data_IF_364314339485
#
_entry.id   IF_364314339485
#
_cell.length_a   1.000
_cell.length_b   1.000
_cell.length_c   1.000
_cell.angle_alpha   90.00
_cell.angle_beta   90.00
_cell.angle_gamma   90.00
#
_symmetry.space_group_name_H-M   'P 1'
#
loop_
_entity.id
_entity.type
_entity.pdbx_description
1 polymer ?
#
# COMPACT_ATOMS: atom_id res chain seq x y z
N UNK A 1 -42.94 -124.82 -1.44
CA UNK A 1 -43.78 -123.87 -2.03
C UNK A 1 -44.29 -124.84 -3.26
N UNK A 2 -45.47 -125.88 -3.20
CA UNK A 2 -45.67 -126.28 -4.55
C UNK A 2 -46.26 -125.74 -5.32
N UNK A 3 -45.71 -125.91 -6.47
CA UNK A 3 -46.47 -125.61 -7.83
C UNK A 3 -47.69 -125.91 -8.07
N UNK A 4 -48.38 -124.81 -8.79
CA UNK A 4 -49.58 -125.04 -9.03
C UNK A 4 -49.34 -126.51 -10.48
N UNK A 5 -48.67 -126.27 -10.79
CA UNK A 5 -47.96 -127.21 -12.11
C UNK A 5 -47.94 -128.85 -11.48
N UNK A 6 -47.42 -129.12 -10.58
CA UNK A 6 -47.31 -129.98 -9.54
C UNK A 6 -48.24 -130.84 -8.76
N UNK A 7 -49.33 -129.56 -8.54
CA UNK A 7 -50.52 -129.98 -7.72
C UNK A 7 -51.59 -130.70 -8.74
N UNK A 8 -51.41 -130.30 -10.07
CA UNK A 8 -52.52 -130.53 -11.52
C UNK A 8 -51.80 -131.64 -12.26
N UNK A 9 -50.64 -132.15 -12.01
CA UNK A 9 -49.92 -133.30 -12.37
C UNK A 9 -50.30 -134.56 -11.25
N UNK A 10 -50.39 -134.37 -9.69
CA UNK A 10 -50.51 -135.25 -8.96
C UNK A 10 -52.08 -135.96 -9.22
N UNK A 11 -52.95 -134.90 -9.53
CA UNK A 11 -54.42 -135.00 -9.78
C UNK A 11 -54.64 -136.08 -11.13
N UNK A 12 -53.79 -135.63 -12.03
CA UNK A 12 -53.24 -136.91 -13.77
C UNK A 12 -53.15 -138.18 -13.30
N UNK A 13 -52.28 -138.27 -12.05
CA UNK A 13 -51.66 -139.27 -11.78
C UNK A 13 -52.95 -140.36 -10.77
N UNK A 14 -53.55 -139.82 -10.52
CA UNK A 14 -54.59 -140.70 -9.69
C UNK A 14 -54.00 -140.23 -8.23
N UNK A 15 -52.86 -139.50 -7.76
CA UNK A 15 -52.74 -139.97 -6.12
C UNK A 15 -53.27 -138.65 -5.63
N UNK A 16 -53.96 -138.12 -5.83
CA UNK A 16 -55.06 -136.77 -5.49
C UNK A 16 -56.41 -136.96 -6.10
N UNK A 17 -57.57 -136.89 -5.38
CA UNK A 17 -58.96 -136.65 -5.54
C UNK A 17 -58.95 -135.45 -5.95
N UNK A 18 -60.06 -135.18 -7.01
CA UNK A 18 -60.67 -133.23 -7.41
C UNK A 18 -60.77 -132.73 -5.84
N UNK A 19 -61.18 -133.40 -5.10
CA UNK A 19 -61.88 -132.62 -3.59
C UNK A 19 -60.19 -132.22 -2.73
N UNK A 20 -59.28 -132.55 -2.77
CA UNK A 20 -57.98 -132.65 -2.45
C UNK A 20 -57.27 -131.74 -3.40
N UNK A 21 -57.50 -131.99 -4.43
CA UNK A 21 -56.57 -130.51 -5.36
C UNK A 21 -57.27 -129.13 -5.72
N UNK A 22 -59.00 -129.28 -5.05
CA UNK A 22 -59.51 -128.10 -4.82
C UNK A 22 -59.10 -127.73 -3.63
N UNK A 23 -58.75 -128.26 -2.64
CA UNK A 23 -57.86 -127.79 -1.39
C UNK A 23 -56.50 -127.02 -1.48
N UNK A 24 -55.80 -128.20 -2.06
CA UNK A 24 -54.56 -127.25 -2.11
C UNK A 24 -54.47 -126.20 -3.23
N UNK A 25 -55.51 -125.84 -3.74
CA UNK A 25 -55.52 -125.00 -4.66
C UNK A 25 -55.85 -123.28 -4.16
N UNK A 26 -57.32 -123.95 -3.01
CA UNK A 26 -57.43 -122.84 -2.54
C UNK A 26 -56.61 -122.46 -1.03
N UNK A 27 -55.55 -123.58 -0.54
CA UNK A 27 -54.76 -122.92 0.18
C UNK A 27 -53.82 -122.13 -0.55
N UNK A 28 -53.17 -122.49 -2.02
CA UNK A 28 -52.73 -121.82 -2.56
C UNK A 28 -53.17 -120.28 -3.20
N UNK A 29 -54.25 -120.39 -3.72
CA UNK A 29 -54.38 -119.05 -3.77
C UNK A 29 -55.09 -118.22 -2.17
N UNK A 30 -55.36 -118.46 -1.29
CA UNK A 30 -55.51 -118.44 0.25
C UNK A 30 -53.98 -117.59 0.80
N UNK A 31 -52.65 -118.19 -0.20
CA UNK A 31 -51.01 -117.83 0.48
C UNK A 31 -50.80 -116.77 -0.42
N UNK A 32 -51.35 -116.82 -1.88
CA UNK A 32 -50.86 -115.67 -3.10
C UNK A 32 -51.72 -114.68 -2.68
N UNK A 33 -53.18 -114.60 -2.11
CA UNK A 33 -53.63 -113.43 -1.85
C UNK A 33 -53.27 -112.80 -0.21
N UNK A 34 -52.63 -113.63 0.93
CA UNK A 34 -52.17 -112.78 1.55
C UNK A 34 -50.88 -112.61 1.21
N UNK A 35 -49.97 -113.17 0.21
CA UNK A 35 -48.93 -112.65 0.17
C UNK A 35 -49.11 -110.76 -1.03
N UNK A 36 -49.83 -110.93 -1.83
CA UNK A 36 -50.58 -109.59 -2.41
C UNK A 36 -50.75 -108.36 -1.03
N UNK A 37 -51.81 -108.75 -0.28
CA UNK A 37 -52.81 -107.90 0.96
C UNK A 37 -51.00 -107.92 1.60
N UNK A 38 -50.33 -108.64 2.02
CA UNK A 38 -48.93 -108.51 2.43
C UNK A 38 -47.82 -107.03 2.00
N UNK A 39 -48.22 -107.14 0.36
CA UNK A 39 -47.18 -106.14 -0.55
C UNK A 39 -47.88 -104.32 -0.59
N UNK A 40 -49.61 -104.83 0.06
CA UNK A 40 -50.29 -103.33 -0.40
C UNK A 40 -49.33 -101.81 0.58
N UNK A 41 -49.51 -102.49 2.23
CA UNK A 41 -48.97 -101.46 3.24
C UNK A 41 -47.21 -101.01 2.69
N UNK A 42 -46.18 -102.05 2.15
CA UNK A 42 -45.06 -101.62 1.69
C UNK A 42 -44.99 -100.55 0.75
N UNK A 43 -46.02 -100.80 -0.56
CA UNK A 43 -46.06 -99.93 -1.62
C UNK A 43 -46.81 -98.92 -1.33
N UNK A 44 -47.89 -98.86 -0.12
CA UNK A 44 -47.93 -97.63 0.22
C UNK A 44 -47.17 -96.62 0.62
N UNK A 45 -46.03 -96.98 2.00
CA UNK A 45 -45.19 -96.51 2.48
C UNK A 45 -44.69 -96.13 1.51
N UNK A 46 -43.95 -96.91 0.53
CA UNK A 46 -42.81 -96.51 -1.03
C UNK A 46 -43.68 -95.06 -1.65
N UNK A 47 -44.85 -95.39 -1.82
CA UNK A 47 -45.80 -93.52 -2.55
C UNK A 47 -45.23 -92.28 -1.71
N UNK A 48 -45.90 -92.89 -0.73
CA UNK A 48 -45.46 -91.93 1.11
C UNK A 48 -44.25 -91.29 1.07
N UNK A 49 -43.37 -92.32 1.05
CA UNK A 49 -41.68 -91.69 1.05
C UNK A 49 -41.42 -90.68 -0.42
N UNK A 50 -41.96 -91.54 -1.33
CA UNK A 50 -41.42 -90.64 -2.46
C UNK A 50 -42.34 -89.20 -2.82
N UNK A 51 -43.75 -89.18 -2.22
CA UNK A 51 -44.24 -87.83 -2.28
C UNK A 51 -43.23 -86.78 -1.54
N UNK A 52 -42.76 -87.36 0.15
CA UNK A 52 -42.40 -86.59 1.00
C UNK A 52 -41.10 -86.56 0.33
N UNK A 53 -40.23 -87.00 -0.22
CA UNK A 53 -39.31 -86.78 -1.07
C UNK A 53 -39.19 -85.59 -2.37
N UNK A 54 -40.16 -85.63 -2.72
CA UNK A 54 -40.30 -84.80 -4.47
C UNK A 54 -41.06 -83.56 -3.69
N UNK A 55 -41.51 -83.22 -2.12
CA UNK A 55 -41.83 -82.33 -1.65
C UNK A 55 -40.79 -81.66 -1.30
N UNK A 56 -40.00 -82.01 -0.38
CA UNK A 56 -38.67 -81.58 0.14
C UNK A 56 -37.73 -81.08 -1.21
N UNK A 57 -37.57 -81.62 -2.07
CA UNK A 57 -36.82 -81.45 -3.56
C UNK A 57 -37.61 -79.70 -3.94
N UNK A 58 -38.41 -79.69 -4.21
CA UNK A 58 -40.11 -78.65 -4.27
C UNK A 58 -39.50 -77.57 -3.76
N UNK A 59 -39.43 -77.58 -2.12
CA UNK A 59 -38.93 -76.86 -1.09
C UNK A 59 -37.64 -76.55 -0.70
N UNK A 60 -36.20 -77.12 -1.31
CA UNK A 60 -34.79 -77.18 -1.54
C UNK A 60 -34.83 -76.31 -2.99
N UNK A 61 -35.64 -76.58 -4.06
CA UNK A 61 -35.17 -75.58 -5.10
C UNK A 61 -35.95 -74.75 -5.17
N UNK A 62 -36.79 -74.05 -5.12
CA UNK A 62 -37.70 -72.42 -4.46
C UNK A 62 -36.58 -72.08 -3.68
N UNK A 63 -35.96 -72.45 -2.68
CA UNK A 63 -35.14 -72.17 -1.11
C UNK A 63 -33.98 -71.62 -1.97
N UNK A 64 -33.35 -72.67 -3.00
CA UNK A 64 -32.04 -72.42 -3.69
C UNK A 64 -32.49 -70.94 -4.50
N UNK A 65 -33.67 -70.81 -5.93
CA UNK A 65 -34.03 -69.97 -6.34
C UNK A 65 -34.00 -68.34 -5.48
N UNK A 66 -34.59 -68.48 -4.57
CA UNK A 66 -34.86 -67.41 -3.50
C UNK A 66 -33.09 -66.79 -3.21
N UNK A 67 -32.26 -67.56 -2.83
CA UNK A 67 -31.00 -67.24 -2.28
C UNK A 67 -30.30 -66.64 -3.29
N UNK A 68 -30.24 -67.42 -4.34
CA UNK A 68 -29.94 -67.01 -5.53
C UNK A 68 -29.94 -65.64 -6.39
N UNK A 69 -30.94 -65.40 -6.23
CA UNK A 69 -31.72 -63.65 -6.12
C UNK A 69 -31.18 -62.72 -5.15
N UNK A 70 -31.31 -63.28 -4.25
CA UNK A 70 -30.48 -62.24 -2.83
C UNK A 70 -29.09 -62.08 -3.29
N UNK A 71 -28.42 -63.24 -3.55
CA UNK A 71 -27.33 -62.95 -3.39
C UNK A 71 -26.57 -62.26 -4.84
N UNK A 72 -27.65 -61.94 -6.03
CA UNK A 72 -27.17 -61.54 -7.50
C UNK A 72 -27.78 -60.10 -6.73
N UNK A 73 -28.78 -59.80 -5.90
CA UNK A 73 -29.24 -58.34 -5.04
C UNK A 73 -27.87 -57.87 -4.43
N UNK A 74 -27.19 -59.04 -3.57
CA UNK A 74 -26.12 -58.42 -2.78
C UNK A 74 -24.95 -57.48 -3.82
N UNK A 75 -24.72 -58.85 -4.67
CA UNK A 75 -23.85 -58.60 -5.57
C UNK A 75 -23.74 -56.96 -6.56
N UNK A 76 -25.15 -56.44 -6.78
CA UNK A 76 -25.13 -55.08 -7.37
C UNK A 76 -25.18 -54.45 -6.23
N UNK A 77 -25.89 -54.54 -4.67
CA UNK A 77 -25.57 -53.46 -3.87
C UNK A 77 -24.12 -53.02 -3.63
N UNK A 78 -23.39 -54.36 -3.58
CA UNK A 78 -21.76 -54.17 -3.42
C UNK A 78 -21.18 -53.15 -4.19
N UNK A 79 -20.97 -53.48 -5.71
CA UNK A 79 -20.81 -53.26 -6.65
C UNK A 79 -21.09 -51.81 -6.73
N UNK A 80 -22.01 -50.55 -5.93
CA UNK A 80 -22.94 -49.75 -6.52
C UNK A 80 -22.30 -49.26 -5.22
N UNK A 81 -21.80 -49.96 -3.87
CA UNK A 81 -21.19 -49.23 -2.57
C UNK A 81 -20.07 -49.12 -3.06
N UNK A 82 -19.18 -49.71 -3.65
CA UNK A 82 -17.66 -49.84 -3.58
C UNK A 82 -17.73 -48.34 -4.82
N UNK A 83 -18.50 -47.99 -5.96
CA UNK A 83 -18.01 -47.03 -6.85
C UNK A 83 -18.54 -45.88 -6.09
N UNK A 84 -19.07 -45.88 -5.19
CA UNK A 84 -19.83 -44.72 -4.27
C UNK A 84 -18.18 -44.56 -3.32
N UNK A 85 -17.96 -45.33 -2.55
CA UNK A 85 -16.90 -45.29 -2.20
C UNK A 85 -15.62 -44.88 -2.59
N UNK A 86 -15.45 -45.00 -3.81
CA UNK A 86 -14.44 -44.62 -4.74
C UNK A 86 -14.43 -43.10 -5.06
N UNK A 87 -15.82 -42.67 -5.74
CA UNK A 87 -16.28 -41.14 -5.72
C UNK A 87 -15.96 -40.40 -4.56
N UNK A 88 -16.41 -40.82 -3.71
CA UNK A 88 -16.24 -40.23 -2.07
C UNK A 88 -14.51 -40.20 -2.04
N UNK A 89 -13.87 -41.15 -2.16
CA UNK A 89 -11.75 -40.69 -2.28
C UNK A 89 -11.47 -39.74 -2.97
N UNK A 90 -12.25 -39.96 -3.98
CA UNK A 90 -11.30 -39.31 -5.59
C UNK A 90 -12.12 -37.67 -4.51
N UNK A 91 -13.44 -36.84 -4.57
CA UNK A 91 -13.57 -36.14 -3.93
C UNK A 91 -12.93 -35.65 -2.63
N UNK A 92 -12.36 -36.55 -1.70
CA UNK A 92 -11.38 -36.29 -0.79
C UNK A 92 -10.03 -35.97 -0.57
N UNK A 93 -10.09 -36.64 -1.80
CA UNK A 93 -8.24 -36.52 -2.70
C UNK A 93 -8.29 -34.79 -2.65
N UNK A 94 -9.61 -34.42 -3.90
CA UNK A 94 -9.06 -33.00 -4.43
C UNK A 94 -9.62 -31.89 -3.08
N UNK A 95 -10.14 -32.34 -2.52
CA UNK A 95 -11.19 -31.27 -0.78
C UNK A 95 -9.26 -31.11 -0.83
N UNK A 96 -8.65 -32.48 -0.19
CA UNK A 96 -7.47 -32.07 0.12
C UNK A 96 -6.32 -31.26 -0.46
N UNK A 97 -5.89 -31.64 -1.65
CA UNK A 97 -5.28 -30.90 -2.42
C UNK A 97 -5.35 -29.49 -2.38
N UNK A 98 -6.75 -28.99 -2.39
CA UNK A 98 -7.37 -27.61 -2.41
C UNK A 98 -7.34 -26.67 -1.03
N UNK A 99 -6.97 -27.75 0.22
CA UNK A 99 -6.40 -27.07 1.49
C UNK A 99 -5.32 -26.69 1.53
N UNK A 100 -4.39 -28.19 0.76
CA UNK A 100 -2.80 -27.51 1.15
C UNK A 100 -2.22 -26.72 0.21
N UNK A 101 -3.19 -26.29 -0.84
CA UNK A 101 -3.01 -25.22 -2.02
C UNK A 101 -3.53 -23.57 -1.16
N UNK A 102 -4.46 -23.78 -0.77
CA UNK A 102 -4.49 -22.93 0.43
C UNK A 102 -3.91 -22.99 2.01
N UNK A 103 -3.21 -23.21 2.15
CA UNK A 103 -2.42 -23.40 3.62
C UNK A 103 -0.83 -23.06 2.91
N UNK A 104 -0.86 -23.04 1.64
CA UNK A 104 0.64 -22.26 1.19
C UNK A 104 -0.06 -21.18 0.84
N UNK A 105 -0.96 -20.44 0.23
CA UNK A 105 -1.55 -19.14 -0.02
C UNK A 105 -1.42 -18.61 1.38
N UNK A 106 -1.93 -18.89 2.49
CA UNK A 106 -2.02 -18.44 3.82
C UNK A 106 -0.51 -18.14 4.04
N UNK A 107 0.29 -19.09 4.30
CA UNK A 107 2.20 -18.56 4.50
C UNK A 107 2.59 -17.62 3.79
N UNK A 108 2.21 -17.58 2.23
CA UNK A 108 2.70 -16.97 1.63
C UNK A 108 2.09 -14.97 1.64
N UNK A 109 1.16 -14.98 2.32
CA UNK A 109 0.22 -13.76 2.24
C UNK A 109 0.79 -13.18 3.67
N UNK A 110 0.91 -13.90 4.75
CA UNK A 110 1.63 -14.06 5.79
C UNK A 110 3.01 -13.28 5.64
N UNK A 111 3.49 -13.77 5.28
CA UNK A 111 4.89 -13.36 4.95
C UNK A 111 5.42 -11.94 4.13
N UNK A 112 3.87 -11.54 3.37
CA UNK A 112 4.29 -10.08 2.71
C UNK A 112 3.59 -9.15 3.76
N UNK A 113 2.24 -9.66 4.05
CA UNK A 113 2.08 -8.88 5.44
C UNK A 113 3.38 -8.78 6.42
N UNK A 114 3.83 -8.88 7.03
CA UNK A 114 4.96 -9.00 8.05
C UNK A 114 5.84 -8.51 7.52
N UNK A 115 6.51 -8.15 6.12
CA UNK A 115 7.46 -7.35 4.89
C UNK A 115 6.92 -6.14 5.30
N UNK A 116 5.21 -6.06 4.65
CA UNK A 116 4.70 -4.58 4.37
C UNK A 116 5.01 -3.79 5.77
N UNK A 117 4.38 -4.42 7.20
CA UNK A 117 4.07 -3.97 8.82
C UNK A 117 5.74 -3.39 8.80
N UNK A 118 7.23 -4.16 8.72
CA UNK A 118 8.40 -3.29 8.68
C UNK A 118 8.80 -2.53 7.73
N UNK A 119 8.21 -2.58 6.54
CA UNK A 119 8.49 -1.28 5.68
C UNK A 119 7.53 -0.10 5.79
N UNK A 120 6.20 -0.35 6.92
CA UNK A 120 5.56 0.94 7.09
C UNK A 120 6.33 1.32 8.75
N UNK A 121 6.78 0.43 9.72
CA UNK A 121 7.57 1.24 10.77
C UNK A 121 8.78 1.66 10.02
N UNK A 122 9.45 1.22 9.28
CA UNK A 122 10.44 1.90 9.22
C UNK A 122 10.30 3.35 8.42
N UNK A 123 9.06 4.09 7.75
CA UNK A 123 8.46 5.02 6.97
C UNK A 123 8.16 5.42 8.30
N UNK A 124 7.20 5.27 9.35
CA UNK A 124 7.06 5.87 10.23
C UNK A 124 8.11 6.51 11.00
N UNK A 125 9.15 5.81 11.00
CA UNK A 125 10.35 6.19 12.16
C UNK A 125 11.40 7.47 10.94
N UNK A 126 11.29 7.53 9.71
CA UNK A 126 11.77 8.10 8.76
C UNK A 126 11.24 9.83 8.55
N UNK A 127 9.38 9.42 8.65
CA UNK A 127 8.83 10.55 9.22
C UNK A 127 8.98 11.04 9.94
N UNK A 128 9.29 10.72 11.38
CA UNK A 128 9.47 11.45 12.54
C UNK A 128 10.55 12.04 12.36
N UNK A 129 11.65 11.39 11.81
CA UNK A 129 12.98 11.99 11.61
C UNK A 129 13.23 13.63 11.04
N UNK A 130 12.24 13.39 9.46
CA UNK A 130 12.50 14.45 8.54
C UNK A 130 11.37 15.45 9.12
N UNK A 131 10.13 15.45 10.11
CA UNK A 131 9.19 16.30 10.88
C UNK A 131 10.12 16.99 11.80
N UNK A 132 11.07 16.70 12.96
CA UNK A 132 11.72 16.76 13.77
C UNK A 132 13.05 17.82 13.05
N UNK A 133 13.18 17.27 11.82
CA UNK A 133 14.19 18.33 10.95
C UNK A 133 13.59 19.16 10.46
N UNK A 134 12.31 19.23 9.80
CA UNK A 134 11.59 20.30 9.23
C UNK A 134 11.23 21.70 10.44
N UNK A 135 10.82 20.77 11.36
CA UNK A 135 10.60 21.93 12.95
C UNK A 135 12.03 22.28 13.35
N UNK A 136 13.21 21.95 13.39
CA UNK A 136 14.54 22.90 13.36
C UNK A 136 14.83 24.00 12.58
N UNK A 137 14.51 23.21 10.94
CA UNK A 137 14.33 24.16 10.00
C UNK A 137 13.94 25.68 10.21
N UNK A 138 12.55 25.22 9.98
CA UNK A 138 11.61 26.40 10.76
C UNK A 138 12.04 27.23 12.25
N UNK A 139 12.57 26.90 12.91
CA UNK A 139 12.75 27.60 13.76
C UNK A 139 13.84 28.58 13.50
N UNK A 140 15.02 27.58 13.41
CA UNK A 140 16.48 28.65 12.42
C UNK A 140 15.73 29.71 11.25
N UNK A 141 15.12 29.25 10.64
CA UNK A 141 14.30 30.71 9.69
C UNK A 141 14.00 31.51 10.13
N UNK A 142 12.72 31.47 11.16
CA UNK A 142 12.11 32.51 12.36
C UNK A 142 13.19 33.12 12.96
N UNK A 143 14.15 32.84 13.30
CA UNK A 143 15.03 33.51 14.03
C UNK A 143 16.28 33.94 13.27
N UNK A 144 16.14 33.37 11.80
CA UNK A 144 17.02 34.51 11.18
C UNK A 144 16.03 35.47 10.32
N UNK A 145 15.23 35.62 10.41
CA UNK A 145 13.70 36.74 9.49
C UNK A 145 14.24 38.09 11.02
N UNK A 146 13.80 37.33 12.38
CA UNK A 146 13.68 38.19 13.44
C UNK A 146 15.32 39.32 13.18
N UNK A 147 16.40 37.96 13.15
CA UNK A 147 17.42 38.87 12.97
C UNK A 147 17.93 40.06 12.37
N UNK A 148 17.23 39.54 11.07
CA UNK A 148 17.16 40.76 9.85
C UNK A 148 16.62 41.63 9.72
N UNK A 149 15.44 41.69 10.30
CA UNK A 149 14.27 42.57 10.66
C UNK A 149 15.10 43.50 11.69
N UNK A 150 15.26 43.12 12.82
CA UNK A 150 16.33 44.33 13.34
C UNK A 150 17.55 44.80 12.97
N UNK A 151 18.13 43.85 12.38
CA UNK A 151 19.26 44.80 11.27
C UNK A 151 19.14 45.55 10.26
N UNK A 152 17.58 45.17 9.82
CA UNK A 152 16.84 46.36 8.43
C UNK A 152 16.18 47.73 9.47
N UNK A 153 15.17 47.50 10.47
CA UNK A 153 15.21 48.47 10.89
C UNK A 153 16.79 49.49 11.75
N UNK A 154 17.10 49.04 12.13
CA UNK A 154 18.84 50.02 12.66
C UNK A 154 19.12 50.59 11.47
N UNK A 155 19.27 50.10 10.38
CA UNK A 155 19.65 50.43 9.29
C UNK A 155 19.00 51.76 8.30
N UNK A 156 17.37 52.00 9.03
CA UNK A 156 16.45 52.55 8.47
C UNK A 156 16.49 53.43 9.75
N UNK A 157 16.82 53.30 10.88
CA UNK A 157 16.99 54.49 11.61
C UNK A 157 17.90 55.07 11.37
N UNK A 158 19.50 55.16 11.05
CA UNK A 158 20.26 55.12 10.94
C UNK A 158 20.30 56.23 9.75
N UNK A 159 19.70 56.10 8.50
CA UNK A 159 19.56 56.72 7.18
C UNK A 159 18.82 57.65 7.15
N UNK A 160 17.68 57.64 8.36
CA UNK A 160 16.71 58.90 8.68
C UNK A 160 17.27 60.40 9.81
N UNK A 161 18.33 59.56 10.35
CA UNK A 161 19.51 60.40 11.36
C UNK A 161 20.50 61.19 10.15
N UNK A 162 20.80 60.67 9.64
CA UNK A 162 21.40 61.25 8.60
C UNK A 162 20.92 62.02 7.65
N UNK A 163 20.07 61.48 6.98
CA UNK A 163 18.98 62.51 6.12
C UNK A 163 18.65 63.67 7.23
N UNK A 164 18.27 64.05 8.35
CA UNK A 164 18.20 64.76 8.94
C UNK A 164 19.23 65.82 9.29
N UNK A 165 20.14 65.73 9.44
CA UNK A 165 21.53 65.92 9.36
C UNK A 165 21.91 66.86 8.04
N UNK A 166 21.75 65.90 6.57
CA UNK A 166 21.74 66.95 5.82
C UNK A 166 20.74 67.62 5.39
N UNK A 167 19.30 67.79 6.14
CA UNK A 167 17.99 68.84 5.53
C UNK A 167 18.84 69.66 6.45
N UNK A 168 19.31 69.47 7.82
CA UNK A 168 19.39 70.95 8.67
C UNK A 168 21.05 71.70 7.92
N UNK A 169 21.59 70.56 7.23
CA UNK A 169 22.68 71.41 6.51
C UNK A 169 22.76 72.34 5.46
N UNK A 170 21.51 71.45 4.94
CA UNK A 170 21.19 72.16 3.58
C UNK A 170 20.36 73.67 4.22
N UNK A 171 19.62 73.77 5.04
CA UNK A 171 18.73 74.75 5.57
C UNK A 171 20.44 75.59 5.93
N UNK A 172 21.01 75.25 6.76
CA UNK A 172 21.81 75.98 7.42
C UNK A 172 22.55 77.07 5.84
N UNK A 173 23.00 76.09 5.18
CA UNK A 173 23.50 76.49 3.68
C UNK A 173 22.62 77.82 2.76
N UNK A 174 21.26 77.20 3.00
CA UNK A 174 20.86 78.32 1.85
C UNK A 174 20.42 79.24 3.10
N UNK A 175 20.59 79.49 4.36
CA UNK A 175 20.71 80.27 4.81
C UNK A 175 21.82 81.60 5.03
N UNK A 176 22.87 81.08 4.70
CA UNK A 176 24.26 81.61 4.63
C UNK A 176 24.04 82.09 2.95
N UNK A 177 23.67 81.23 2.21
CA UNK A 177 23.92 82.03 0.51
C UNK A 177 22.85 83.07 0.77
N UNK A 178 21.57 83.18 1.30
CA UNK A 178 20.65 84.57 1.21
C UNK A 178 21.26 85.69 1.88
N UNK A 179 21.83 85.49 3.12
CA UNK A 179 22.83 86.55 3.92
C UNK A 179 23.60 87.60 3.18
N UNK A 180 24.18 85.64 2.41
CA UNK A 180 25.56 86.87 1.77
C UNK A 180 24.67 87.42 0.07
N UNK A 181 23.41 86.73 -0.43
CA UNK A 181 22.88 87.56 -1.33
C UNK A 181 22.18 89.32 -1.04
N UNK A 182 21.98 89.12 0.33
CA UNK A 182 21.23 90.35 1.06
C UNK A 182 22.59 91.22 1.22
N UNK A 183 23.66 90.91 1.28
CA UNK A 183 24.71 91.95 1.73
C UNK A 183 24.66 91.98 3.57
N UNK A 184 24.07 90.96 4.35
CA UNK A 184 24.12 91.13 5.37
C UNK A 184 25.44 90.33 6.12
N UNK A 185 25.83 89.46 5.47
CA UNK A 185 27.45 89.12 5.86
C UNK A 185 28.03 89.20 4.23
N UNK A 186 29.26 90.50 4.21
CA UNK A 186 29.93 90.31 3.23
C UNK A 186 31.58 89.36 3.68
N UNK A 187 32.06 89.02 3.47
CA UNK A 187 33.06 88.31 3.03
C UNK A 187 33.74 89.34 2.55
N UNK A 188 35.66 89.28 3.18
CA UNK A 188 36.25 90.38 3.14
C UNK A 188 37.06 90.09 1.77
N UNK A 189 36.94 89.21 0.95
CA UNK A 189 37.23 89.28 -0.07
C UNK A 189 36.17 89.84 -1.08
N UNK A 190 34.76 89.50 -1.24
CA UNK A 190 33.71 90.07 -1.96
C UNK A 190 33.66 91.68 -1.78
N UNK A 191 34.11 92.04 -0.08
CA UNK A 191 33.91 93.63 0.14
C UNK A 191 35.85 94.20 -0.80
N UNK A 192 36.22 93.31 -0.80
CA UNK A 192 37.59 94.11 -1.88
C UNK A 192 36.96 94.22 -3.23
N UNK A 193 36.49 92.71 -3.86
CA UNK A 193 36.23 92.57 -4.78
C UNK A 193 34.67 93.62 -5.64
N UNK A 194 34.17 94.21 -4.70
CA UNK A 194 32.65 94.80 -5.35
C UNK A 194 33.42 96.32 -4.78
N UNK A 195 34.66 96.83 -4.23
CA UNK A 195 35.49 98.05 -4.13
C UNK A 195 36.19 98.45 -5.46
N UNK A 196 36.43 97.75 -6.21
CA UNK A 196 37.64 97.38 -7.41
C UNK A 196 36.24 97.21 -8.65
N UNK A 197 35.10 96.80 -8.83
CA UNK A 197 33.99 96.78 -9.65
C UNK A 197 34.25 98.07 -10.30
N UNK A 198 33.96 98.11 -11.58
CA UNK A 198 33.82 99.41 -12.24
C UNK A 198 35.43 100.51 -11.89
N UNK A 199 36.25 99.75 -11.30
CA UNK A 199 37.84 100.52 -11.44
C UNK A 199 38.48 99.74 -12.06
N UNK A 200 39.43 100.41 -13.34
CA UNK A 200 40.82 99.20 -13.99
C UNK A 200 42.04 99.65 -13.21
N UNK A 201 42.40 101.01 -12.40
CA UNK A 201 43.09 101.24 -12.02
C UNK A 201 43.03 101.79 -10.17
N UNK A 202 43.40 101.41 -9.01
CA UNK A 202 43.44 102.06 -8.20
C UNK A 202 44.60 101.22 -6.93
N UNK A 203 44.43 102.31 -5.78
CA UNK A 203 45.84 101.89 -4.98
C UNK A 203 44.64 101.03 -3.57
N UNK A 204 45.74 100.83 -3.16
CA UNK A 204 45.38 100.18 -1.61
C UNK A 204 44.78 100.77 -0.73
N UNK A 205 45.15 101.97 -0.65
CA UNK A 205 44.33 102.93 0.41
C UNK A 205 43.24 103.96 0.38
N UNK A 206 42.86 103.53 -1.25
CA UNK A 206 40.98 104.18 -1.71
C UNK A 206 40.54 102.18 -0.92
N UNK A 207 41.40 101.54 -1.38
CA UNK A 207 40.21 100.44 -0.81
C UNK A 207 39.91 99.92 0.65
N UNK A 208 41.40 100.27 1.12
CA UNK A 208 41.24 99.89 2.70
C UNK A 208 40.08 101.32 3.13
N UNK A 209 40.41 102.24 2.48
CA UNK A 209 38.70 103.37 3.00
C UNK A 209 37.74 103.36 2.85
N UNK A 210 37.32 102.08 1.45
CA UNK A 210 36.23 101.78 0.86
C UNK A 210 35.49 100.94 1.63
N UNK A 211 35.81 99.82 2.32
CA UNK A 211 35.83 98.29 2.47
C UNK A 211 35.83 98.37 4.10
N UNK A 212 37.00 99.25 4.85
CA UNK A 212 36.98 99.35 6.24
C UNK A 212 37.91 98.19 6.33
N UNK A 213 38.48 97.03 6.02
CA UNK A 213 39.80 96.34 6.32
C UNK A 213 41.02 96.84 6.28
N UNK A 214 42.00 96.01 7.24
CA UNK A 214 43.35 95.96 7.34
C UNK A 214 43.96 96.24 5.86
N UNK A 215 44.65 96.56 5.90
CA UNK A 215 46.29 96.47 4.83
C UNK A 215 46.50 95.36 4.36
N UNK A 216 46.57 94.75 5.62
CA UNK A 216 47.15 93.56 5.53
C UNK A 216 46.51 92.19 5.10
N UNK A 217 44.82 92.65 5.40
CA UNK A 217 43.81 91.43 5.13
C UNK A 217 43.50 91.66 3.25
N UNK A 218 43.66 93.23 2.88
CA UNK A 218 43.24 93.57 1.80
C UNK A 218 44.28 92.43 0.71
N UNK A 219 45.50 92.78 1.37
CA UNK A 219 46.71 92.66 0.25
C UNK A 219 46.59 91.10 0.15
N UNK A 220 46.50 90.33 1.21
CA UNK A 220 46.48 88.90 1.25
C UNK A 220 44.77 88.44 0.35
N UNK A 221 44.29 89.22 -0.11
CA UNK A 221 43.05 88.74 -0.18
C UNK A 221 43.51 89.44 -2.63
N UNK A 222 44.09 90.51 -2.41
CA UNK A 222 44.72 90.76 -3.99
C UNK A 222 45.60 90.05 -4.06
N UNK A 223 46.36 89.01 -3.46
CA UNK A 223 47.37 88.46 -3.71
C UNK A 223 46.52 86.55 -4.18
N UNK A 224 45.54 86.80 -3.92
CA UNK A 224 45.04 85.70 -3.69
C UNK A 224 44.02 85.90 -5.14
N UNK A 225 43.45 86.84 -5.65
CA UNK A 225 43.15 87.17 -6.83
C UNK A 225 43.76 87.67 -7.85
N UNK A 226 45.12 88.20 -7.53
CA UNK A 226 46.23 87.76 -8.38
C UNK A 226 46.95 86.50 -9.12
N UNK A 227 46.88 85.65 -7.73
CA UNK A 227 47.59 84.09 -8.41
C UNK A 227 46.10 83.31 -9.41
N UNK A 228 44.73 83.93 -9.45
CA UNK A 228 43.57 84.03 -9.94
C UNK A 228 43.67 84.33 -11.51
N UNK A 229 45.05 84.66 -11.57
CA UNK A 229 44.90 85.92 -12.88
C UNK A 229 43.82 87.29 -12.95
N UNK A 230 43.18 87.80 -11.74
CA UNK A 230 42.40 89.05 -11.95
C UNK A 230 42.40 89.63 -11.88
N UNK A 231 43.85 90.42 -11.13
CA UNK A 231 44.12 91.71 -11.10
C UNK A 231 45.98 91.30 -11.30
N UNK A 232 46.43 92.89 -11.10
CA UNK A 232 47.77 92.67 -11.00
C UNK A 232 48.20 93.62 -9.59
N UNK A 233 48.56 93.54 -8.59
CA UNK A 233 49.28 94.26 -7.49
C UNK A 233 50.38 94.20 -7.09
N UNK A 234 50.73 95.34 -7.36
CA UNK A 234 52.40 95.36 -6.74
C UNK A 234 52.04 96.34 -5.23
N UNK A 235 52.92 95.26 -4.38
CA UNK A 235 52.91 95.42 -2.99
C UNK A 235 53.56 96.73 -2.39
N UNK A 236 54.63 96.88 -3.49
CA UNK A 236 55.54 98.02 -3.20
C UNK A 236 54.63 99.16 -3.30
N UNK A 237 53.87 99.87 -4.24
CA UNK A 237 53.78 100.67 -4.48
C UNK A 237 52.00 100.85 -4.34
N UNK A 238 51.67 100.09 -3.79
CA UNK A 238 49.70 99.31 -3.29
C UNK A 238 48.99 99.86 -4.48
N UNK A 239 49.69 99.67 -5.80
CA UNK A 239 48.67 100.04 -6.84
C UNK A 239 48.22 98.42 -7.58
N UNK A 240 46.54 98.56 -7.90
CA UNK A 240 46.21 97.77 -8.25
C UNK A 240 45.80 98.39 -9.54
N UNK A 241 45.74 96.92 -10.61
CA UNK A 241 44.97 97.43 -11.70
C UNK A 241 44.45 95.86 -12.17
N UNK A 242 43.25 95.98 -12.35
CA UNK A 242 42.01 94.72 -12.56
C UNK A 242 42.46 94.44 -14.18
N UNK A 243 42.60 93.42 -14.96
CA UNK A 243 43.19 92.84 -15.77
C UNK A 243 42.10 91.82 -16.27
N UNK A 244 40.79 91.37 -15.91
CA UNK A 244 39.79 90.69 -15.97
C UNK A 244 38.29 91.44 -15.62
N UNK A 245 37.41 90.16 -15.83
CA UNK A 245 35.51 91.01 -14.81
C UNK A 245 36.45 90.14 -13.76
N UNK A 246 35.82 90.95 -12.69
CA UNK A 246 35.69 90.82 -10.85
C UNK A 246 34.11 90.33 -10.89
N UNK A 247 33.38 89.40 -11.62
CA UNK A 247 32.14 89.65 -11.77
C UNK A 247 31.95 87.62 -10.97
N UNK A 248 31.31 87.68 -9.66
CA UNK A 248 31.26 86.36 -9.37
C UNK A 248 29.83 85.38 -9.68
#
# INVERSE_FOLDING_TARGET
MTDISEVLSALKRGDLTVEEVLNELNDLLTTVKKGIDDLKQPIEDLVEFEKGQSDEILQFESSNLSLSQEITSLTNEKATNENSLQRTQEEYTETTEKRVRLETKVREISTELSNTKKRLQAADVELAVETETNQKIVAEISTDVESTEQKILGIEKQAEMERDIIRKSKGERMALEFLIKKNHIEFNELKVINSLDGRTNTDMVTITKVTGLSEALIAKTLEGLEKRNLLTYDDSTGAITVTGSLKL
#
